data_IF_938692234461
#
_entry.id   IF_938692234461
#
_cell.length_a   1.000
_cell.length_b   1.000
_cell.length_c   1.000
_cell.angle_alpha   90.00
_cell.angle_beta   90.00
_cell.angle_gamma   90.00
#
_symmetry.space_group_name_H-M   'P 1'
#
loop_
_entity.id
_entity.type
_entity.pdbx_description
1 polymer ?
#
# COMPACT_ATOMS: atom_id res chain seq x y z
N UNK A 1 -22.83 -6.49 -2.53
CA UNK A 1 -21.53 -7.06 -2.62
C UNK A 1 -20.95 -8.36 -2.43
N UNK A 2 -20.77 -9.52 -2.96
CA UNK A 2 -20.67 -10.72 -2.16
C UNK A 2 -19.89 -11.38 -3.27
N UNK A 3 -18.87 -11.11 -3.82
CA UNK A 3 -17.69 -11.35 -4.61
C UNK A 3 -16.16 -10.13 -4.49
N UNK A 4 -15.44 -10.68 -3.77
CA UNK A 4 -14.44 -10.76 -4.02
C UNK A 4 -12.97 -9.81 -4.89
N UNK A 5 -14.09 -9.32 -6.40
CA UNK A 5 -13.83 -9.40 -7.57
C UNK A 5 -13.87 -7.77 -7.58
N UNK A 6 -12.84 -7.26 -7.04
CA UNK A 6 -12.39 -5.62 -7.14
C UNK A 6 -10.89 -5.07 -6.99
N UNK A 7 -10.44 -4.34 -7.45
CA UNK A 7 -9.20 -3.96 -7.70
C UNK A 7 -8.85 -3.36 -6.26
N UNK A 8 -7.51 -3.87 -5.89
CA UNK A 8 -6.67 -3.18 -4.33
C UNK A 8 -5.57 -2.86 -4.82
N UNK A 9 -4.96 -1.14 -4.64
CA UNK A 9 -3.64 -1.18 -4.27
C UNK A 9 -3.23 -1.58 -2.65
N UNK A 10 -2.01 -1.90 -2.44
CA UNK A 10 -1.65 -2.36 -1.01
C UNK A 10 -0.51 -1.76 -0.96
N UNK A 11 -0.58 -0.96 0.17
CA UNK A 11 0.74 -0.07 0.65
C UNK A 11 1.16 -0.99 2.02
N UNK A 12 2.57 -1.01 1.79
CA UNK A 12 3.28 -1.55 2.96
C UNK A 12 3.39 -0.70 4.25
N UNK A 13 2.72 -0.75 5.28
CA UNK A 13 2.71 -0.65 6.53
C UNK A 13 4.05 -1.09 7.51
N UNK A 14 4.69 -2.02 7.07
CA UNK A 14 5.73 -2.93 8.02
C UNK A 14 5.48 -3.73 8.50
N UNK A 15 6.05 -4.58 9.52
CA UNK A 15 6.35 -5.86 10.54
C UNK A 15 6.43 -5.06 12.00
N UNK A 16 5.55 -5.92 12.77
CA UNK A 16 5.27 -5.75 14.02
C UNK A 16 6.53 -6.55 14.41
N UNK A 17 6.76 -6.29 16.03
CA UNK A 17 7.78 -7.76 16.17
C UNK A 17 7.47 -8.66 16.81
N UNK A 18 6.06 -8.88 16.71
CA UNK A 18 5.38 -10.14 17.20
C UNK A 18 3.62 -10.12 16.37
N UNK A 19 3.37 -11.49 16.29
CA UNK A 19 2.01 -11.68 15.92
C UNK A 19 1.01 -11.10 16.61
N UNK A 20 1.52 -10.95 17.97
CA UNK A 20 0.19 -10.42 18.80
C UNK A 20 0.07 -9.29 19.53
N UNK A 21 1.21 -8.59 18.47
CA UNK A 21 1.44 -6.85 18.86
C UNK A 21 0.95 -6.33 16.95
N UNK A 22 0.37 -7.01 16.77
CA UNK A 22 -0.36 -6.80 15.24
C UNK A 22 -1.55 -5.42 15.13
N UNK A 23 -2.45 -5.65 16.03
CA UNK A 23 -3.27 -4.69 16.11
C UNK A 23 -2.90 -3.54 16.89
N UNK A 24 -2.11 -3.68 17.84
CA UNK A 24 -1.42 -2.37 18.50
C UNK A 24 -0.81 -1.46 17.57
N UNK A 25 0.37 -2.71 16.44
CA UNK A 25 1.03 -1.73 15.89
C UNK A 25 0.00 -0.65 14.75
N UNK A 26 -0.48 -1.38 13.84
CA UNK A 26 -1.77 -0.57 12.80
C UNK A 26 -2.36 0.35 13.57
N UNK A 27 -2.39 0.42 14.90
CA UNK A 27 -3.28 1.60 15.57
C UNK A 27 -2.44 2.35 16.09
N UNK A 28 -0.91 2.03 16.45
CA UNK A 28 -0.12 2.89 16.76
C UNK A 28 0.30 4.42 16.09
N UNK A 29 1.29 5.29 16.69
CA UNK A 29 1.14 6.52 15.75
C UNK A 29 2.58 6.16 14.62
N UNK A 30 2.54 6.35 13.65
CA UNK A 30 3.96 6.09 12.72
C UNK A 30 5.08 6.90 13.62
N UNK A 31 5.96 6.20 13.76
CA UNK A 31 7.33 7.06 14.19
C UNK A 31 8.02 8.09 12.86
N UNK A 32 8.62 9.17 13.59
CA UNK A 32 9.30 10.49 12.68
C UNK A 32 10.15 9.98 11.64
N UNK A 33 11.09 8.68 11.78
CA UNK A 33 11.64 8.37 10.66
C UNK A 33 10.80 7.16 9.90
N UNK A 34 9.80 6.73 10.35
CA UNK A 34 9.26 6.16 8.99
C UNK A 34 8.20 6.69 8.37
N UNK A 35 7.79 7.74 8.64
CA UNK A 35 6.65 8.67 8.26
C UNK A 35 7.11 9.54 6.75
N UNK A 36 8.09 9.49 6.63
CA UNK A 36 9.07 9.91 5.18
C UNK A 36 8.79 8.77 4.25
N UNK A 37 8.91 7.33 4.62
CA UNK A 37 8.62 6.50 3.94
C UNK A 37 7.37 6.34 3.52
N UNK A 38 6.68 6.15 4.10
CA UNK A 38 4.91 6.31 4.06
C UNK A 38 4.68 6.85 2.91
N UNK A 39 4.55 8.05 3.45
CA UNK A 39 3.99 9.46 2.82
C UNK A 39 4.70 8.99 1.18
N UNK A 40 6.02 8.99 0.90
CA UNK A 40 6.12 8.49 -0.66
C UNK A 40 5.69 7.26 -0.83
N UNK A 41 5.55 6.24 0.23
CA UNK A 41 4.81 4.65 -0.61
C UNK A 41 3.04 5.80 -1.05
N UNK A 42 2.63 6.30 -0.20
CA UNK A 42 1.68 7.06 0.10
C UNK A 42 1.25 7.99 -1.75
N UNK A 43 2.06 8.35 -2.13
CA UNK A 43 2.29 8.92 -3.49
C UNK A 43 2.52 8.21 -4.82
N UNK A 44 3.53 7.26 -4.39
CA UNK A 44 3.43 6.11 -5.74
C UNK A 44 2.06 5.17 -5.50
N UNK A 45 1.45 4.75 -4.63
CA UNK A 45 -0.08 4.16 -4.65
C UNK A 45 -0.59 5.17 -5.60
N UNK A 46 -0.94 6.77 -5.17
CA UNK A 46 -1.82 7.43 -5.94
C UNK A 46 -1.14 7.52 -7.23
N UNK A 47 -0.03 7.25 -8.09
CA UNK A 47 0.44 7.30 -8.99
C UNK A 47 0.17 5.72 -9.82
N UNK A 48 0.19 5.09 -8.58
CA UNK A 48 -0.83 4.08 -9.02
C UNK A 48 -2.03 3.96 -9.89
N UNK A 49 -2.95 4.43 -8.47
CA UNK A 49 -4.50 4.54 -9.19
C UNK A 49 -4.75 4.96 -10.12
N UNK A 50 -3.79 6.38 -10.65
CA UNK A 50 -4.10 7.11 -11.91
C UNK A 50 -3.75 6.31 -13.02
N UNK A 51 -2.32 5.94 -13.02
CA UNK A 51 -2.23 4.79 -13.91
C UNK A 51 -3.33 3.58 -14.13
N UNK A 52 -4.06 2.92 -13.19
CA UNK A 52 -4.89 2.07 -13.23
C UNK A 52 -6.22 2.43 -14.49
N UNK A 53 -6.45 4.01 -14.32
CA UNK A 53 -7.33 4.71 -14.68
C UNK A 53 -7.00 4.86 -15.73
N UNK A 54 -5.60 5.49 -16.25
CA UNK A 54 -5.69 5.68 -17.54
C UNK A 54 -5.28 4.76 -18.48
N UNK A 55 -4.81 3.77 -18.29
CA UNK A 55 -4.24 2.46 -18.67
C UNK A 55 -5.08 1.23 -18.39
N UNK A 56 -4.68 0.60 -17.74
CA UNK A 56 -4.96 -0.94 -17.06
C UNK A 56 -4.62 -1.34 -15.76
N UNK A 57 -4.59 -2.21 -15.24
CA UNK A 57 -4.26 -2.86 -13.92
C UNK A 57 -2.84 -3.57 -14.83
N UNK A 58 -3.08 -4.04 -15.48
CA UNK A 58 -1.34 -5.16 -15.79
C UNK A 58 -0.19 -4.01 -16.01
N UNK A 59 -0.64 -2.78 -16.77
CA UNK A 59 0.68 -1.97 -17.17
C UNK A 59 1.32 -1.35 -15.47
N UNK A 60 0.21 -0.98 -15.18
CA UNK A 60 0.21 -0.47 -13.85
C UNK A 60 0.79 -1.57 -13.08
N UNK A 61 0.25 -2.52 -12.64
CA UNK A 61 0.99 -4.00 -12.01
C UNK A 61 2.77 -4.14 -12.61
N UNK A 62 2.96 -3.74 -13.92
CA UNK A 62 4.44 -4.18 -14.23
C UNK A 62 5.22 -3.36 -14.06
N UNK A 63 4.62 -1.62 -13.67
CA UNK A 63 5.48 -0.62 -13.46
C UNK A 63 5.92 -0.60 -11.72
N UNK A 64 4.98 -0.54 -11.21
CA UNK A 64 5.30 -0.45 -9.68
C UNK A 64 5.51 -1.83 -8.57
N UNK A 65 4.90 -2.80 -9.47
CA UNK A 65 5.48 -4.17 -8.78
C UNK A 65 6.87 -4.62 -8.86
N UNK A 66 7.40 -4.65 -9.98
CA UNK A 66 8.46 -5.13 -10.35
C UNK A 66 9.99 -4.67 -9.66
N UNK A 67 10.33 -4.30 -8.66
CA UNK A 67 11.35 -3.64 -7.90
C UNK A 67 11.23 -4.35 -6.48
#
# INVERSE_FOLDING_TARGET
>A
MRTDDYIRVRIGVGKPQSKEQGANFVLSSIPAAERKILDVAAEIAADAVEKILTTDVAAAMQEYNTR
#
